data_IF_783438256771
#
_entry.id   IF_783438256771
#
_cell.length_a   1.000
_cell.length_b   1.000
_cell.length_c   1.000
_cell.angle_alpha   90.00
_cell.angle_beta   90.00
_cell.angle_gamma   90.00
#
_symmetry.space_group_name_H-M   'P 1'
#
loop_
_entity.id
_entity.type
_entity.pdbx_description
1 polymer ?
#
# COMPACT_ATOMS: atom_id res chain seq x y z
N UNK A 1 -24.43 -12.64 8.39
CA UNK A 1 -23.22 -13.12 7.74
C UNK A 1 -23.40 -13.45 6.36
N UNK A 2 -23.88 -13.86 5.82
CA UNK A 2 -24.13 -13.90 4.72
C UNK A 2 -24.69 -12.48 3.67
N UNK A 3 -25.83 -11.87 4.08
CA UNK A 3 -25.75 -10.26 3.69
C UNK A 3 -24.90 -9.25 3.84
N UNK A 4 -23.85 -9.57 4.71
CA UNK A 4 -22.67 -8.54 5.03
C UNK A 4 -21.45 -9.08 3.99
N UNK A 5 -21.23 -10.36 3.59
CA UNK A 5 -20.43 -10.55 2.47
C UNK A 5 -20.69 -10.35 1.11
N UNK A 6 -22.24 -10.73 0.81
CA UNK A 6 -22.66 -9.40 -0.25
C UNK A 6 -22.65 -8.11 -0.43
N UNK A 7 -22.93 -7.38 0.82
CA UNK A 7 -22.21 -5.88 1.08
C UNK A 7 -21.18 -5.82 0.39
N UNK A 8 -20.12 -6.34 0.54
CA UNK A 8 -18.70 -6.27 0.55
C UNK A 8 -18.59 -6.69 -0.79
N UNK A 9 -18.88 -7.09 -1.21
CA UNK A 9 -18.88 -7.85 -2.92
C UNK A 9 -19.55 -6.70 -3.87
N UNK A 10 -20.86 -6.61 -3.46
CA UNK A 10 -21.26 -5.30 -4.05
C UNK A 10 -20.34 -4.09 -3.70
N UNK A 11 -19.81 -3.58 -2.91
CA UNK A 11 -19.04 -2.37 -2.51
C UNK A 11 -17.39 -2.83 -3.71
N UNK A 12 -16.86 -3.84 -3.88
CA UNK A 12 -15.85 -3.85 -4.55
C UNK A 12 -16.07 -3.69 -5.83
N UNK A 13 -16.91 -4.41 -6.37
CA UNK A 13 -17.32 -3.60 -7.81
C UNK A 13 -17.92 -2.38 -8.10
N UNK A 14 -18.09 -1.77 -7.41
CA UNK A 14 -19.05 -0.33 -7.76
C UNK A 14 -17.74 0.96 -7.94
N UNK A 15 -18.19 1.08 -9.08
CA UNK A 15 -17.13 2.21 -9.55
C UNK A 15 -17.40 3.71 -8.56
N UNK A 16 -15.90 3.70 -8.54
CA UNK A 16 -15.92 4.74 -7.15
C UNK A 16 -15.81 6.11 -7.83
N UNK A 17 -16.54 7.02 -7.51
CA UNK A 17 -17.07 8.54 -7.83
C UNK A 17 -15.92 9.20 -6.50
N UNK A 18 -14.75 9.48 -7.63
CA UNK A 18 -13.63 10.58 -6.57
C UNK A 18 -13.06 11.24 -7.61
N UNK A 19 -12.36 12.35 -6.56
CA UNK A 19 -11.66 13.79 -7.42
C UNK A 19 -10.03 12.77 -7.59
N UNK A 20 -9.47 13.69 -8.40
CA UNK A 20 -7.97 13.60 -8.80
C UNK A 20 -7.02 14.14 -7.50
N UNK A 21 -8.08 14.77 -6.98
CA UNK A 21 -7.11 15.35 -5.30
C UNK A 21 -7.33 14.29 -4.70
N UNK A 22 -8.75 13.59 -4.41
CA UNK A 22 -8.76 12.38 -3.74
C UNK A 22 -7.83 11.24 -3.94
N UNK A 23 -7.41 10.73 -5.22
CA UNK A 23 -6.63 10.38 -5.40
C UNK A 23 -5.04 10.30 -5.10
N UNK A 24 -4.51 11.50 -5.37
CA UNK A 24 -3.61 11.80 -5.04
C UNK A 24 -3.16 11.87 -3.59
N UNK A 25 -4.27 12.46 -2.82
CA UNK A 25 -4.06 12.30 -1.45
C UNK A 25 -4.07 10.96 -1.05
N UNK A 26 -5.34 10.23 -1.11
CA UNK A 26 -4.73 8.73 -0.40
C UNK A 26 -4.17 8.36 -0.91
N UNK A 27 -3.39 8.12 -2.28
CA UNK A 27 -1.85 7.63 -2.67
C UNK A 27 -0.88 7.71 -2.12
N UNK A 28 -0.84 9.43 -1.27
CA UNK A 28 0.39 9.40 -0.23
C UNK A 28 -0.03 8.86 1.40
N UNK A 29 -1.06 8.73 1.75
CA UNK A 29 -1.76 8.38 2.84
C UNK A 29 -1.40 7.49 3.06
N UNK A 30 -1.95 6.42 2.27
CA UNK A 30 -1.54 4.92 1.76
C UNK A 30 -0.35 3.83 2.42
N UNK A 31 0.51 4.72 2.16
CA UNK A 31 2.16 4.15 2.79
C UNK A 31 2.22 4.42 4.18
N UNK A 32 1.61 5.71 5.08
CA UNK A 32 1.64 6.27 5.79
C UNK A 32 0.48 5.93 7.09
N UNK A 33 -0.69 5.15 6.56
CA UNK A 33 -1.98 4.68 7.51
C UNK A 33 -1.19 2.84 7.53
N UNK A 34 -0.34 2.33 6.59
CA UNK A 34 0.27 1.13 6.38
C UNK A 34 1.34 1.08 7.21
N UNK A 35 2.05 1.98 7.68
CA UNK A 35 3.22 1.94 8.58
C UNK A 35 2.67 2.25 9.93
N UNK A 36 1.85 3.02 10.04
CA UNK A 36 0.82 3.05 11.53
C UNK A 36 0.85 1.81 11.86
N UNK A 37 -0.30 0.98 10.82
CA UNK A 37 -0.10 -0.28 11.86
C UNK A 37 0.20 -0.99 11.76
N UNK A 38 1.63 -1.37 10.86
CA UNK A 38 2.60 -2.45 10.61
C UNK A 38 3.49 -2.21 11.73
N UNK A 39 3.64 -1.29 12.11
CA UNK A 39 4.98 -0.79 12.93
C UNK A 39 5.00 -1.25 14.55
N UNK A 40 3.92 -0.87 15.20
CA UNK A 40 3.32 -1.75 16.56
C UNK A 40 3.45 -3.08 16.30
N UNK A 41 2.60 -3.62 15.22
CA UNK A 41 2.64 -5.18 15.51
C UNK A 41 4.27 -5.80 14.85
N UNK A 42 4.86 -5.18 14.55
CA UNK A 42 6.50 -5.67 14.01
C UNK A 42 6.81 -5.41 15.29
N UNK A 43 6.93 -4.42 16.14
CA UNK A 43 7.67 -4.16 17.48
C UNK A 43 7.00 -5.15 18.43
N UNK A 44 5.98 -5.30 18.07
CA UNK A 44 5.25 -6.19 19.42
C UNK A 44 5.92 -7.91 18.65
N UNK A 45 5.87 -8.13 17.33
CA UNK A 45 6.48 -9.38 16.92
C UNK A 45 7.39 -9.07 17.59
N UNK A 46 8.10 -8.80 17.78
CA UNK A 46 10.02 -8.71 18.08
C UNK A 46 9.93 -9.09 19.21
N UNK A 47 9.11 -8.29 20.35
CA UNK A 47 8.75 -8.64 21.59
C UNK A 47 8.62 -9.54 22.35
N UNK A 48 7.42 -10.29 21.81
CA UNK A 48 7.03 -11.50 21.94
C UNK A 48 8.31 -12.82 21.48
N UNK A 49 8.62 -13.04 20.54
CA UNK A 49 9.73 -13.86 19.84
C UNK A 49 11.02 -13.80 20.28
N UNK A 50 11.31 -12.41 20.64
CA UNK A 50 12.82 -12.55 20.86
C UNK A 50 12.80 -11.74 22.19
N UNK A 51 13.32 -12.95 23.22
CA UNK A 51 14.07 -12.10 24.78
C UNK A 51 15.18 -11.47 24.50
N UNK A 52 15.39 -10.52 23.99
CA UNK A 52 16.68 -9.54 23.85
C UNK A 52 16.96 -8.66 25.00
N UNK A 53 17.87 -8.43 25.70
CA UNK A 53 18.35 -7.54 26.29
C UNK A 53 17.84 -6.25 26.04
N UNK A 54 17.47 -5.10 27.41
CA UNK A 54 16.49 -4.16 26.64
C UNK A 54 17.49 -3.32 25.77
N UNK A 55 18.92 -3.41 25.96
CA UNK A 55 19.42 -2.23 24.63
C UNK A 55 19.31 -2.55 23.38
N UNK A 56 19.14 -3.76 22.98
CA UNK A 56 19.27 -4.92 21.80
C UNK A 56 17.81 -4.23 21.52
N UNK A 57 16.74 -4.09 22.36
CA UNK A 57 15.24 -4.08 21.97
C UNK A 57 14.69 -2.68 21.57
N UNK A 58 15.86 -1.83 21.77
CA UNK A 58 15.49 0.41 21.40
C UNK A 58 16.58 -0.13 20.30
N UNK A 59 17.40 -0.30 19.77
CA UNK A 59 17.59 -0.71 18.51
C UNK A 59 17.41 -1.15 17.36
N UNK A 60 16.22 -2.26 17.67
CA UNK A 60 15.67 -3.04 16.96
C UNK A 60 14.31 -2.18 16.66
N UNK A 61 13.65 -1.13 17.53
CA UNK A 61 12.46 -0.21 17.62
C UNK A 61 12.74 0.63 16.34
N UNK A 62 13.97 1.24 16.42
CA UNK A 62 14.84 2.38 15.50
C UNK A 62 15.06 1.90 14.21
N UNK A 63 15.34 0.42 14.48
CA UNK A 63 15.55 0.21 12.75
C UNK A 63 14.09 -0.29 11.87
N UNK A 64 13.46 -0.71 12.61
CA UNK A 64 12.04 -1.16 12.19
C UNK A 64 11.86 0.31 11.59
N UNK A 65 11.70 1.34 12.40
CA UNK A 65 11.15 3.08 11.42
C UNK A 65 12.01 2.87 10.69
N UNK A 66 13.35 3.10 10.87
CA UNK A 66 14.00 3.26 9.69
C UNK A 66 13.86 2.73 8.60
N UNK A 67 13.41 1.07 8.58
CA UNK A 67 12.65 0.60 7.45
C UNK A 67 11.52 0.69 7.02
N UNK A 68 10.08 1.60 7.93
CA UNK A 68 9.63 1.90 7.19
C UNK A 68 9.98 3.04 6.17
N UNK A 69 10.77 3.85 6.80
CA UNK A 69 11.21 5.25 6.18
C UNK A 69 11.33 4.82 4.87
N UNK A 70 12.53 3.48 4.42
CA UNK A 70 13.00 3.52 3.57
C UNK A 70 11.77 2.68 2.39
N UNK A 71 10.88 1.79 3.30
CA UNK A 71 9.42 1.40 2.27
C UNK A 71 9.18 2.75 1.91
N UNK A 72 8.65 3.56 2.64
CA UNK A 72 7.93 5.09 2.18
C UNK A 72 8.84 5.56 0.85
N UNK A 73 9.80 5.76 1.46
CA UNK A 73 10.87 6.08 0.16
C UNK A 73 10.87 5.44 -1.87
N UNK A 74 10.87 4.14 -1.15
CA UNK A 74 10.83 3.41 -2.32
C UNK A 74 9.88 3.73 -3.19
N UNK A 75 8.43 3.20 -2.07
CA UNK A 75 7.05 4.19 -2.54
C UNK A 75 6.67 5.24 -3.76
N UNK A 76 6.93 6.28 -3.15
CA UNK A 76 7.51 7.59 -3.67
C UNK A 76 7.97 7.45 -4.64
N UNK A 77 9.30 7.07 -4.71
CA UNK A 77 9.76 7.35 -6.15
C UNK A 77 9.72 6.42 -7.37
N UNK A 78 8.94 5.24 -6.97
CA UNK A 78 8.81 3.86 -7.91
C UNK A 78 7.31 4.06 -8.36
N UNK A 79 6.47 4.10 -6.94
CA UNK A 79 5.07 3.63 -7.35
C UNK A 79 4.23 4.83 -7.73
N UNK A 80 4.25 5.94 -7.08
CA UNK A 80 3.52 6.96 -7.08
C UNK A 80 2.95 7.22 -8.02
N UNK A 81 4.23 8.12 -8.69
CA UNK A 81 3.66 7.91 -10.03
C UNK A 81 3.16 7.66 -10.87
N UNK A 82 3.46 6.03 -11.00
CA UNK A 82 2.79 5.61 -12.08
C UNK A 82 1.43 4.95 -11.22
N UNK A 83 1.30 4.92 -10.20
CA UNK A 83 -0.03 4.40 -9.92
C UNK A 83 -0.75 5.74 -10.15
N UNK A 84 -0.83 6.99 -9.78
CA UNK A 84 -1.53 8.38 -9.97
C UNK A 84 -1.94 8.18 -11.21
N UNK A 85 -0.76 8.03 -12.37
CA UNK A 85 -1.08 7.99 -13.71
C UNK A 85 -2.43 6.73 -14.30
N UNK A 86 -1.93 5.98 -13.45
CA UNK A 86 -3.37 5.04 -14.22
C UNK A 86 -4.25 5.09 -13.00
N UNK A 87 -4.36 5.21 -12.06
CA UNK A 87 -5.51 5.92 -11.53
C UNK A 87 -6.56 7.00 -12.22
N UNK A 88 -5.99 8.15 -12.14
CA UNK A 88 -6.04 9.28 -12.79
C UNK A 88 -7.08 8.80 -14.84
N UNK A 89 -5.92 7.69 -14.81
CA UNK A 89 -6.37 7.26 -16.29
C UNK A 89 -7.97 6.36 -16.41
N UNK A 90 -7.95 5.31 -15.08
CA UNK A 90 -9.47 4.87 -15.05
C UNK A 90 -10.18 5.30 -14.44
N UNK A 91 -9.84 6.57 -13.65
CA UNK A 91 -10.85 7.61 -13.33
C UNK A 91 -11.52 8.33 -14.71
N UNK A 92 -10.78 8.50 -15.61
CA UNK A 92 -11.34 9.07 -16.65
C UNK A 92 -12.48 8.14 -17.53
N UNK A 93 -11.75 7.13 -17.93
CA UNK A 93 -12.36 6.15 -18.20
C UNK A 93 -14.09 5.39 -17.58
N UNK A 94 -14.25 6.02 -16.04
CA UNK A 94 -14.97 5.70 -14.93
C UNK A 94 -14.77 4.30 -14.66
N UNK A 95 -14.29 3.27 -14.66
CA UNK A 95 -13.59 1.90 -14.85
C UNK A 95 -13.22 2.07 -13.27
N UNK A 96 -12.59 3.27 -12.74
CA UNK A 96 -12.12 3.01 -11.18
C UNK A 96 -12.78 2.13 -10.16
N UNK A 97 -12.37 0.87 -10.20
CA UNK A 97 -12.58 0.19 -8.45
C UNK A 97 -11.85 -0.72 -8.54
N UNK A 98 -12.26 -1.10 -7.02
CA UNK A 98 -11.13 -2.63 -5.92
C UNK A 98 -10.55 -3.03 -7.44
N UNK A 99 -11.04 -4.11 -8.45
CA UNK A 99 -10.08 -4.68 -9.26
C UNK A 99 -9.11 -3.63 -10.18
N UNK A 100 -9.61 -3.05 -10.49
CA UNK A 100 -8.58 -2.22 -11.56
C UNK A 100 -7.52 -1.57 -10.73
N UNK A 101 -7.96 -0.88 -9.08
CA UNK A 101 -6.63 -0.28 -8.31
C UNK A 101 -5.66 -1.61 -8.26
N UNK A 102 -6.06 -2.36 -7.46
CA UNK A 102 -5.48 -3.93 -7.82
C UNK A 102 -4.45 -4.55 -8.61
N UNK A 103 -5.24 -4.64 -9.68
CA UNK A 103 -4.37 -4.96 -11.24
C UNK A 103 -3.41 -3.72 -11.79
N UNK A 104 -3.80 -2.19 -11.49
CA UNK A 104 -2.83 -1.60 -11.65
C UNK A 104 -1.46 -1.81 -10.39
N UNK A 105 -1.56 -2.09 -9.65
CA UNK A 105 -0.59 -2.25 -8.62
C UNK A 105 0.00 -3.62 -9.08
N UNK A 106 -0.63 -4.58 -9.25
CA UNK A 106 0.09 -5.84 -10.39
C UNK A 106 0.62 -5.88 -11.11
N UNK A 107 0.22 -4.86 -12.55
CA UNK A 107 0.86 -4.35 -13.71
C UNK A 107 2.54 -3.48 -13.00
N UNK A 108 2.19 -3.15 -12.36
CA UNK A 108 3.78 -1.76 -11.65
C UNK A 108 4.63 -3.09 -10.94
N UNK A 109 3.86 -4.29 -10.26
CA UNK A 109 4.87 -5.33 -9.38
C UNK A 109 5.67 -5.76 -10.57
N UNK A 110 4.73 -6.36 -11.58
CA UNK A 110 5.42 -7.38 -12.86
C UNK A 110 6.73 -6.20 -13.66
N UNK A 111 6.45 -5.10 -14.13
CA UNK A 111 7.40 -4.51 -14.50
C UNK A 111 8.30 -3.87 -13.74
N UNK A 112 8.25 -3.96 -12.14
CA UNK A 112 9.83 -3.67 -11.62
C UNK A 112 10.18 -5.11 -11.10
N UNK A 113 9.31 -6.06 -11.23
CA UNK A 113 10.39 -7.75 -11.06
C UNK A 113 11.32 -7.75 -12.41
N UNK A 114 10.59 -7.80 -13.60
CA UNK A 114 11.47 -7.64 -14.64
C UNK A 114 12.51 -6.70 -14.71
N UNK A 115 12.47 -5.75 -14.21
CA UNK A 115 13.89 -4.32 -13.85
C UNK A 115 14.52 -4.97 -13.28
N UNK A 116 14.13 -5.76 -11.92
CA UNK A 116 14.99 -6.29 -10.88
C UNK A 116 15.75 -7.47 -11.68
N UNK A 117 15.47 -8.47 -12.30
CA UNK A 117 16.10 -9.79 -13.06
C UNK A 117 17.21 -9.10 -13.51
N UNK A 118 17.19 -7.95 -14.16
CA UNK A 118 18.67 -7.40 -14.73
C UNK A 118 19.71 -7.24 -14.48
N UNK A 119 19.83 -6.72 -12.49
CA UNK A 119 20.54 -6.61 -11.98
C UNK A 119 20.25 -7.18 -9.98
N UNK A 120 20.90 -7.71 -10.27
CA UNK A 120 20.43 -8.01 -8.15
C UNK A 120 21.49 -7.57 -7.30
N UNK A 121 21.45 -6.26 -7.55
CA UNK A 121 22.52 -5.51 -6.41
C UNK A 121 21.58 -5.42 -5.03
N UNK A 122 21.80 -4.43 -4.21
CA UNK A 122 21.45 -4.54 -2.66
C UNK A 122 19.74 -4.07 -3.15
N UNK A 123 19.38 -3.25 -4.02
CA UNK A 123 18.23 -2.49 -4.46
C UNK A 123 16.82 -3.68 -5.05
N UNK A 124 18.04 -5.01 -5.53
CA UNK A 124 17.40 -6.05 -5.24
C UNK A 124 16.71 -6.97 -4.05
N UNK A 125 17.38 -7.03 -2.78
CA UNK A 125 16.55 -7.26 -1.19
C UNK A 125 15.62 -6.00 -0.99
N UNK A 126 15.97 -4.44 -1.22
CA UNK A 126 15.10 -3.41 -1.04
C UNK A 126 13.56 -3.95 -1.67
N UNK A 127 13.51 -4.51 -2.74
CA UNK A 127 12.33 -4.48 -3.24
C UNK A 127 11.06 -5.74 -2.60
N UNK A 128 12.66 -7.04 -2.88
CA UNK A 128 12.00 -8.40 -1.84
C UNK A 128 11.11 -7.78 -1.01
N UNK A 129 11.52 -7.05 0.16
CA UNK A 129 11.25 -6.19 1.56
C UNK A 129 10.27 -5.47 1.00
N UNK A 130 10.04 -4.45 -0.08
CA UNK A 130 9.08 -3.90 -0.33
C UNK A 130 7.82 -4.70 -0.68
N UNK A 131 7.76 -5.69 -1.45
CA UNK A 131 6.62 -6.64 -1.67
C UNK A 131 5.56 -7.60 -0.56
N UNK A 132 6.39 -7.07 0.65
CA UNK A 132 5.81 -7.33 2.16
C UNK A 132 4.32 -6.46 2.27
N UNK A 133 5.13 -5.54 1.70
CA UNK A 133 3.72 -4.09 2.21
C UNK A 133 2.98 -3.74 1.19
N UNK A 134 3.23 -4.27 -0.29
CA UNK A 134 2.67 -3.88 -1.26
C UNK A 134 1.21 -3.99 -0.98
N UNK A 135 0.92 -4.95 -0.92
CA UNK A 135 -0.44 -5.57 -0.63
C UNK A 135 -1.18 -4.89 0.18
N UNK A 136 -0.66 -4.49 1.34
CA UNK A 136 -1.43 -4.15 2.72
C UNK A 136 -1.39 -2.68 2.42
N UNK A 137 -0.34 -1.76 1.21
CA UNK A 137 -0.48 -0.55 0.66
C UNK A 137 -1.52 -0.39 0.26
N UNK A 138 -2.01 -1.08 -0.93
CA UNK A 138 -2.97 -1.22 -1.88
C UNK A 138 -4.45 -1.69 -1.49
N UNK A 139 -4.81 -2.37 -0.36
CA UNK A 139 -5.76 -2.45 0.82
C UNK A 139 -6.63 -1.48 1.57
N UNK A 140 -4.95 -0.70 1.91
CA UNK A 140 -5.09 0.61 2.72
C UNK A 140 -5.41 1.75 1.66
N UNK A 141 -5.08 1.59 0.24
CA UNK A 141 -5.34 2.93 0.04
C UNK A 141 -6.92 2.74 -0.80
N UNK A 142 -7.02 1.63 -1.06
CA UNK A 142 -8.37 1.17 -1.69
C UNK A 142 -9.58 1.44 -0.68
N UNK A 143 -9.22 1.69 0.77
CA UNK A 143 -10.46 1.71 1.94
C UNK A 143 -9.96 2.75 1.86
N UNK A 144 -9.45 4.19 1.97
CA UNK A 144 -9.31 5.59 1.77
C UNK A 144 -9.82 6.12 0.90
N UNK A 145 -9.82 5.31 -0.73
CA UNK A 145 -10.43 5.74 -1.52
C UNK A 145 -12.40 5.57 -1.20
N UNK A 146 -12.72 4.30 -1.31
CA UNK A 146 -13.95 4.03 -0.73
C UNK A 146 -14.46 4.72 0.20
N UNK A 147 -13.58 5.41 1.28
CA UNK A 147 -14.09 6.37 2.47
C UNK A 147 -14.48 7.95 1.51
N UNK A 148 -13.50 8.52 0.36
CA UNK A 148 -13.72 9.18 -0.32
C UNK A 148 -15.10 9.07 -0.90
N UNK A 149 -15.15 8.11 -1.56
CA UNK A 149 -16.52 8.18 -2.27
C UNK A 149 -17.82 7.90 -1.51
N UNK A 150 -17.77 7.51 -0.73
CA UNK A 150 -19.11 7.14 0.36
C UNK A 150 -18.94 9.48 0.72
N UNK A 151 -17.62 9.87 0.58
CA UNK A 151 -18.50 10.74 1.37
C UNK A 151 -18.47 12.17 0.36
N UNK A 152 -18.20 11.95 -0.87
CA UNK A 152 -18.96 12.68 -2.46
C UNK A 152 -20.30 11.82 -2.66
N UNK A 153 -20.28 10.77 -2.50
CA UNK A 153 -21.94 10.16 -2.43
C UNK A 153 -22.87 10.92 -1.39
N UNK A 154 -22.78 11.33 -0.54
CA UNK A 154 -23.55 11.98 0.53
C UNK A 154 -23.92 13.60 0.10
#
# INVERSE_FOLDING_TARGET
MLTQFLQLFRNLKKHLNVSIEDISHNLLLAPLYTALVAYPLLCAYFFFIIEYPTTELFKLIVSVLLFLVIVFLVYLTFVYVFAHLSQTFLLRKKCLNFYTTLASAFVILALYSTLLTWNLSDIGLSVLFFSLFAVPIVITYWVLLFRAHQKNSK
#
